data_IF_622564303871
#
_entry.id   IF_622564303871
#
_cell.length_a   1.000
_cell.length_b   1.000
_cell.length_c   1.000
_cell.angle_alpha   90.00
_cell.angle_beta   90.00
_cell.angle_gamma   90.00
#
_symmetry.space_group_name_H-M   'P 1'
#
loop_
_entity.id
_entity.type
_entity.pdbx_description
1 polymer ?
#
# COMPACT_ATOMS: atom_id res chain seq x y z
N UNK A 1 17.08 -8.98 -7.51
CA UNK A 1 17.27 -10.71 -7.11
C UNK A 1 15.81 -11.29 -6.99
N UNK A 2 14.70 -12.04 -8.31
CA UNK A 2 13.32 -11.91 -7.49
C UNK A 2 12.84 -13.07 -7.53
N UNK A 3 11.76 -13.14 -6.49
CA UNK A 3 10.48 -14.66 -5.95
C UNK A 3 11.35 -15.55 -6.80
N UNK A 4 11.44 -15.39 -8.03
CA UNK A 4 11.57 -16.77 -8.81
C UNK A 4 12.75 -17.79 -8.62
N UNK A 5 13.59 -16.82 -8.06
CA UNK A 5 15.15 -17.90 -7.57
C UNK A 5 14.81 -19.21 -6.64
N UNK A 6 13.62 -19.02 -6.01
CA UNK A 6 13.39 -19.99 -4.81
C UNK A 6 12.80 -20.94 -5.18
N UNK A 7 12.18 -21.12 -6.11
CA UNK A 7 11.49 -22.35 -6.92
C UNK A 7 12.46 -23.64 -7.53
N UNK A 8 13.49 -23.53 -7.24
CA UNK A 8 14.89 -24.49 -8.04
C UNK A 8 15.95 -24.53 -6.98
N UNK A 9 15.95 -24.25 -5.79
CA UNK A 9 16.90 -24.32 -4.85
C UNK A 9 16.50 -25.40 -4.03
N UNK A 10 16.82 -26.95 -4.38
CA UNK A 10 17.05 -28.24 -3.37
C UNK A 10 17.89 -27.95 -2.40
N UNK A 11 17.43 -26.38 -1.69
CA UNK A 11 18.76 -26.96 -0.16
C UNK A 11 17.54 -26.27 1.04
N UNK A 12 17.18 -26.87 1.64
CA UNK A 12 16.77 -26.22 3.04
C UNK A 12 16.16 -25.35 3.30
N UNK A 13 14.96 -24.86 3.38
CA UNK A 13 14.74 -23.64 3.37
C UNK A 13 14.10 -22.99 4.90
N UNK A 14 15.31 -23.93 5.54
CA UNK A 14 15.39 -23.62 7.16
C UNK A 14 15.89 -22.38 7.32
N UNK A 15 17.20 -22.06 6.72
CA UNK A 15 17.95 -20.90 6.93
C UNK A 15 16.60 -19.70 6.51
N UNK A 16 15.84 -19.43 5.25
CA UNK A 16 15.35 -18.65 5.82
C UNK A 16 14.07 -18.58 6.37
N UNK A 17 13.51 -19.40 6.39
CA UNK A 17 12.71 -19.70 7.91
C UNK A 17 13.31 -18.79 9.34
N UNK A 18 14.28 -19.25 9.32
CA UNK A 18 15.22 -18.29 10.87
C UNK A 18 14.86 -16.87 10.87
N UNK A 19 15.60 -17.11 9.22
CA UNK A 19 15.66 -14.92 8.83
C UNK A 19 14.38 -14.69 9.17
N UNK A 20 13.92 -14.46 8.57
CA UNK A 20 12.28 -14.94 8.60
C UNK A 20 11.26 -14.26 10.00
N UNK A 21 11.61 -15.67 11.34
CA UNK A 21 11.38 -15.26 11.93
C UNK A 21 12.46 -14.25 13.13
N UNK A 22 13.17 -14.17 12.98
CA UNK A 22 14.45 -13.24 13.51
C UNK A 22 14.30 -11.95 12.97
N UNK A 23 13.74 -11.63 11.60
CA UNK A 23 13.20 -10.20 11.38
C UNK A 23 11.72 -9.94 11.38
N UNK A 24 10.68 -11.07 12.38
CA UNK A 24 9.60 -10.43 12.76
C UNK A 24 8.71 -10.40 11.86
N UNK A 25 9.00 -11.41 10.41
CA UNK A 25 8.29 -11.64 9.26
C UNK A 25 7.22 -12.96 9.77
N UNK A 26 6.31 -12.80 10.33
CA UNK A 26 5.95 -14.11 10.78
C UNK A 26 4.75 -15.06 9.94
N UNK A 27 3.99 -13.76 9.18
CA UNK A 27 3.17 -14.27 7.84
C UNK A 27 4.01 -14.92 6.83
N UNK A 28 5.43 -14.60 6.42
CA UNK A 28 6.45 -15.13 5.42
C UNK A 28 6.84 -16.49 5.88
N UNK A 29 6.92 -16.29 7.66
CA UNK A 29 7.65 -17.50 8.12
C UNK A 29 6.61 -18.67 7.83
N UNK A 30 5.01 -18.81 8.22
CA UNK A 30 4.33 -19.62 8.15
C UNK A 30 4.53 -20.09 6.98
N UNK A 31 4.11 -19.38 5.58
CA UNK A 31 4.26 -19.74 4.42
C UNK A 31 5.61 -21.00 3.73
N UNK A 32 6.52 -20.27 4.48
CA UNK A 32 8.14 -20.81 4.03
C UNK A 32 7.60 -22.58 5.29
N UNK A 33 7.00 -22.43 6.21
CA UNK A 33 7.10 -23.70 6.88
C UNK A 33 5.78 -24.61 6.17
N UNK A 34 4.67 -23.83 5.57
CA UNK A 34 3.94 -24.73 4.55
C UNK A 34 4.84 -25.24 3.26
N UNK A 35 5.83 -25.01 2.47
CA UNK A 35 6.74 -25.36 1.97
C UNK A 35 7.65 -26.26 2.22
N UNK A 36 7.94 -26.49 3.43
CA UNK A 36 8.94 -26.92 4.31
C UNK A 36 8.40 -28.52 4.61
N UNK A 37 6.82 -28.87 4.73
CA UNK A 37 5.87 -29.68 4.90
C UNK A 37 6.21 -31.09 4.17
N UNK A 38 6.94 -30.50 2.66
CA UNK A 38 6.97 -31.73 1.53
C UNK A 38 8.47 -31.86 1.24
N UNK A 39 9.28 -30.87 2.18
CA UNK A 39 11.02 -31.36 2.38
C UNK A 39 11.17 -32.66 2.99
N UNK A 40 12.14 -33.36 2.47
CA UNK A 40 13.04 -34.16 3.87
C UNK A 40 13.68 -33.42 4.30
N UNK A 41 13.19 -33.38 5.41
CA UNK A 41 14.19 -32.79 6.57
C UNK A 41 14.29 -34.29 7.76
N UNK A 42 15.23 -33.73 8.52
CA UNK A 42 16.38 -34.71 9.67
C UNK A 42 15.28 -34.35 10.55
N UNK A 43 14.84 -35.67 11.66
CA UNK A 43 14.22 -35.38 13.07
C UNK A 43 14.53 -33.92 13.88
N UNK A 44 15.89 -33.40 13.67
CA UNK A 44 16.29 -32.32 14.68
C UNK A 44 15.82 -30.95 13.92
N UNK A 45 15.96 -31.26 12.11
CA UNK A 45 15.22 -30.47 11.65
C UNK A 45 13.86 -29.76 11.88
N UNK A 46 13.10 -30.79 11.85
CA UNK A 46 11.47 -31.26 12.05
C UNK A 46 11.31 -30.40 13.31
N UNK A 47 11.89 -30.58 14.23
CA UNK A 47 11.66 -30.34 15.65
C UNK A 47 11.88 -28.85 15.22
N UNK A 48 12.95 -27.90 14.81
CA UNK A 48 13.25 -26.83 14.63
C UNK A 48 11.83 -26.11 13.97
N UNK A 49 11.92 -26.47 12.83
CA UNK A 49 10.49 -25.99 12.56
C UNK A 49 9.13 -25.66 12.95
N UNK A 50 9.10 -26.65 14.17
CA UNK A 50 7.70 -26.61 14.84
C UNK A 50 7.96 -25.77 16.19
N UNK A 51 9.18 -25.77 16.66
CA UNK A 51 9.30 -24.33 16.94
C UNK A 51 9.24 -22.98 17.02
N UNK A 52 9.74 -22.95 15.69
CA UNK A 52 9.67 -21.74 14.88
C UNK A 52 8.25 -21.21 14.39
N UNK A 53 7.93 -22.63 14.12
CA UNK A 53 6.14 -22.55 13.16
C UNK A 53 5.15 -21.71 14.87
N UNK A 54 5.52 -22.07 15.75
CA UNK A 54 4.79 -22.07 16.99
C UNK A 54 4.71 -20.39 17.17
N UNK A 55 6.33 -20.21 17.06
CA UNK A 55 6.93 -19.36 17.93
C UNK A 55 6.07 -17.57 17.16
N UNK A 56 6.22 -18.27 15.02
CA UNK A 56 5.50 -17.02 14.44
C UNK A 56 3.86 -17.22 14.64
N UNK A 57 3.30 -18.41 14.91
CA UNK A 57 2.11 -18.42 14.85
C UNK A 57 1.83 -17.34 16.37
N UNK A 58 2.33 -17.85 17.41
CA UNK A 58 2.20 -17.23 18.67
C UNK A 58 1.93 -15.85 18.63
N UNK A 59 3.40 -15.27 17.91
CA UNK A 59 3.89 -13.07 17.22
C UNK A 59 2.11 -13.37 16.29
N UNK A 60 2.18 -13.66 15.75
CA UNK A 60 1.21 -13.53 14.86
C UNK A 60 -0.46 -13.39 15.99
N UNK A 61 -0.93 -14.04 16.65
CA UNK A 61 -2.00 -14.75 17.38
C UNK A 61 -2.05 -13.18 18.15
N UNK A 62 -1.07 -12.54 18.61
CA UNK A 62 -0.74 -11.75 19.68
C UNK A 62 -1.31 -10.71 18.87
N UNK A 63 -0.40 -10.26 17.79
CA UNK A 63 -0.66 -8.74 17.01
C UNK A 63 -2.55 -9.16 17.08
N UNK A 64 -3.31 -10.05 15.78
CA UNK A 64 -4.06 -9.95 16.00
C UNK A 64 -4.90 -9.79 17.07
N UNK A 65 -4.89 -10.17 17.68
CA UNK A 65 -5.34 -10.37 19.62
C UNK A 65 -5.64 -8.80 20.16
N UNK A 66 -4.30 -8.26 20.25
CA UNK A 66 -4.46 -6.88 20.57
C UNK A 66 -4.72 -5.90 20.09
N UNK A 67 -5.12 -5.91 18.29
CA UNK A 67 -5.81 -5.34 17.45
C UNK A 67 -7.45 -5.39 17.46
N UNK A 68 -7.60 -6.98 17.95
CA UNK A 68 -9.02 -7.14 17.88
C UNK A 68 -9.62 -6.49 18.86
N UNK A 69 -8.34 -6.45 20.06
CA UNK A 69 -9.02 -5.76 21.45
C UNK A 69 -9.49 -4.28 21.14
N UNK A 70 -8.34 -4.09 20.68
CA UNK A 70 -8.61 -2.30 20.14
C UNK A 70 -9.66 -1.81 19.38
N UNK A 71 -10.44 -2.66 18.56
CA UNK A 71 -11.64 -2.81 18.04
C UNK A 71 -12.72 -2.83 18.42
N UNK A 72 -12.77 -3.98 19.16
CA UNK A 72 -13.65 -4.08 20.04
C UNK A 72 -14.04 -2.64 21.38
N UNK A 73 -13.22 -2.12 22.08
CA UNK A 73 -12.71 -0.83 22.42
C UNK A 73 -13.45 0.46 21.88
N UNK A 74 -13.21 -0.01 20.48
CA UNK A 74 -13.82 1.23 19.74
C UNK A 74 -15.07 0.96 18.98
N UNK A 75 -15.88 -0.43 19.69
CA UNK A 75 -17.19 -0.73 18.67
C UNK A 75 -17.06 -1.04 17.59
N UNK A 76 -16.16 -1.14 16.38
CA UNK A 76 -15.97 -2.16 15.41
C UNK A 76 -16.01 -3.63 15.70
N UNK A 77 -17.13 -4.09 15.90
CA UNK A 77 -17.31 -5.69 16.03
C UNK A 77 -16.90 -6.54 14.95
N UNK A 78 -17.46 -5.79 14.04
CA UNK A 78 -16.74 -6.90 12.53
C UNK A 78 -15.64 -7.20 12.19
N UNK A 79 -15.05 -6.04 12.69
CA UNK A 79 -13.53 -5.94 11.93
C UNK A 79 -12.56 -6.27 13.10
N UNK A 80 -12.83 -6.58 14.66
CA UNK A 80 -12.60 -7.10 15.68
C UNK A 80 -13.05 -8.41 15.66
N UNK A 81 -14.02 -8.98 15.25
CA UNK A 81 -14.23 -10.13 15.00
C UNK A 81 -13.26 -11.23 14.19
N UNK A 82 -13.37 -10.80 12.85
CA UNK A 82 -12.25 -10.84 12.07
C UNK A 82 -10.48 -11.18 12.49
N UNK A 83 -10.34 -10.22 13.57
CA UNK A 83 -8.66 -10.03 14.07
C UNK A 83 -9.07 -11.37 15.10
N UNK A 84 -9.65 -11.25 15.98
CA UNK A 84 -10.07 -12.13 16.99
C UNK A 84 -9.98 -13.78 16.17
N UNK A 85 -10.48 -14.32 15.15
CA UNK A 85 -10.62 -15.08 14.51
C UNK A 85 -9.55 -15.74 14.34
N UNK A 86 -8.63 -15.47 13.62
CA UNK A 86 -7.18 -14.98 13.08
C UNK A 86 -6.30 -15.35 14.37
N UNK A 87 -6.99 -14.49 15.18
CA UNK A 87 -5.40 -14.50 16.65
C UNK A 87 -5.88 -16.26 17.02
N UNK A 88 -7.22 -16.38 17.14
CA UNK A 88 -7.70 -18.05 17.56
C UNK A 88 -7.29 -19.19 16.74
N UNK A 89 -6.71 -18.58 15.15
CA UNK A 89 -6.59 -19.52 14.23
C UNK A 89 -5.04 -20.19 14.58
N UNK A 90 -4.22 -18.77 14.74
CA UNK A 90 -2.97 -18.74 14.84
C UNK A 90 -1.99 -19.55 15.63
N UNK A 91 -2.60 -19.26 16.67
CA UNK A 91 -2.22 -19.47 18.58
C UNK A 91 -1.61 -20.86 18.74
N UNK A 92 -0.90 -21.12 18.93
CA UNK A 92 0.06 -22.31 19.34
C UNK A 92 -0.32 -22.60 20.76
N UNK A 93 0.22 -21.38 21.76
CA UNK A 93 -0.27 -21.19 23.17
C UNK A 93 -1.60 -21.60 23.20
N UNK A 94 -1.62 -22.38 24.61
CA UNK A 94 -3.16 -22.40 25.36
C UNK A 94 -3.66 -21.75 25.38
N UNK A 95 -2.64 -20.16 26.15
CA UNK A 95 -3.02 -18.99 27.15
C UNK A 95 -3.72 -18.10 25.82
N UNK A 96 -2.96 -17.91 24.39
CA UNK A 96 -3.12 -16.68 23.66
C UNK A 96 -4.55 -17.46 23.18
N UNK A 97 -4.48 -18.97 22.94
CA UNK A 97 -6.28 -19.66 22.10
C UNK A 97 -7.32 -18.87 23.29
N UNK A 98 -7.33 -19.25 24.47
CA UNK A 98 -7.89 -18.70 25.72
C UNK A 98 -8.22 -17.33 25.71
N UNK A 99 -7.53 -16.63 26.08
CA UNK A 99 -7.82 -15.28 25.64
C UNK A 99 -8.27 -14.69 24.46
N UNK A 100 -8.08 -15.36 23.34
CA UNK A 100 -8.96 -15.45 21.78
C UNK A 100 -10.03 -16.32 21.72
N UNK A 101 -10.36 -16.73 22.28
CA UNK A 101 -12.10 -17.72 22.82
C UNK A 101 -12.91 -16.56 23.66
N UNK A 102 -12.07 -16.15 24.81
CA UNK A 102 -12.74 -15.04 25.56
C UNK A 102 -13.84 -13.95 24.64
N UNK A 103 -12.48 -13.09 24.02
CA UNK A 103 -12.56 -12.18 23.57
C UNK A 103 -13.61 -12.09 22.62
N UNK A 104 -13.72 -13.44 21.62
CA UNK A 104 -14.78 -13.60 20.76
C UNK A 104 -16.15 -13.55 21.14
N UNK A 105 -16.46 -14.70 22.99
CA UNK A 105 -17.27 -14.10 23.49
C UNK A 105 -17.72 -13.29 24.23
N UNK A 106 -16.75 -12.19 24.17
CA UNK A 106 -17.50 -11.11 24.39
C UNK A 106 -18.24 -9.81 23.56
N UNK A 107 -17.65 -10.73 22.15
CA UNK A 107 -18.07 -9.82 21.09
C UNK A 107 -20.03 -10.20 20.78
N UNK A 108 -19.83 -11.82 20.99
CA UNK A 108 -20.95 -12.63 20.95
C UNK A 108 -22.22 -12.04 21.81
N UNK A 109 -21.94 -11.82 23.04
CA UNK A 109 -22.74 -11.39 24.39
C UNK A 109 -22.99 -9.86 24.14
N UNK A 110 -22.09 -9.20 23.03
CA UNK A 110 -22.54 -7.78 22.68
C UNK A 110 -23.77 -7.77 21.62
N UNK A 111 -23.70 -8.67 21.00
CA UNK A 111 -25.25 -8.88 19.97
C UNK A 111 -26.11 -9.16 20.39
N UNK A 112 -26.86 -7.84 20.01
CA UNK A 112 -28.40 -7.88 20.56
C UNK A 112 -29.07 -9.36 19.72
N UNK A 113 -29.58 -10.10 20.55
CA UNK A 113 -30.55 -11.34 20.17
C UNK A 113 -31.27 -10.88 19.16
N UNK A 114 -31.29 -11.81 18.07
CA UNK A 114 -31.94 -11.62 17.28
C UNK A 114 -33.39 -12.31 16.84
N UNK A 115 -34.75 -11.93 16.85
CA UNK A 115 -35.99 -12.24 16.80
C UNK A 115 -35.96 -13.30 15.94
N UNK A 116 -36.23 -14.24 16.24
CA UNK A 116 -36.55 -15.80 15.62
C UNK A 116 -37.41 -15.44 14.16
N UNK A 117 -36.89 -15.87 12.75
CA UNK A 117 -38.21 -15.74 11.65
C UNK A 117 -37.68 -17.03 10.64
N UNK A 118 -38.78 -17.76 10.50
CA UNK A 118 -39.07 -19.11 10.05
C UNK A 118 -38.04 -19.70 9.01
N UNK A 119 -37.59 -21.47 8.99
CA UNK A 119 -37.41 -21.67 7.83
C UNK A 119 -37.79 -22.09 6.16
N UNK A 120 -37.42 -22.40 5.48
CA UNK A 120 -37.74 -22.94 4.11
C UNK A 120 -36.77 -22.79 3.62
N UNK A 121 -36.00 -24.61 3.09
CA UNK A 121 -35.92 -24.91 2.12
C UNK A 121 -34.64 -24.62 0.70
N UNK A 122 -33.68 -25.86 0.43
CA UNK A 122 -33.87 -26.48 -0.68
C UNK A 122 -32.28 -25.98 -1.65
N UNK A 123 -31.21 -26.05 -1.82
CA UNK A 123 -30.70 -26.87 -2.68
C UNK A 123 -30.58 -26.65 -3.99
N UNK A 124 -29.91 -26.57 -4.88
CA UNK A 124 -29.21 -26.15 -5.89
C UNK A 124 -27.74 -25.75 -5.87
N UNK A 125 -27.08 -26.35 -7.26
CA UNK A 125 -25.26 -26.58 -6.92
C UNK A 125 -25.16 -25.29 -7.90
N UNK A 126 -23.66 -24.67 -7.16
CA UNK A 126 -22.28 -24.26 -8.61
C UNK A 126 -23.05 -23.64 -9.45
N UNK A 127 -22.89 -22.24 -9.14
CA UNK A 127 -22.53 -21.06 -10.35
C UNK A 127 -22.55 -19.52 -10.28
N UNK A 128 -22.09 -18.56 -9.66
CA UNK A 128 -21.44 -17.76 -9.79
C UNK A 128 -20.66 -17.12 -8.39
N UNK A 129 -19.45 -17.32 -8.79
CA UNK A 129 -19.08 -16.07 -7.96
C UNK A 129 -18.78 -14.73 -8.77
N UNK A 130 -19.70 -13.95 -7.55
CA UNK A 130 -19.37 -12.12 -7.68
C UNK A 130 -20.21 -11.65 -6.50
N UNK A 131 -19.84 -10.72 -5.96
CA UNK A 131 -19.82 -10.21 -5.21
C UNK A 131 -21.58 -9.08 -4.84
N UNK A 132 -22.68 -9.83 -4.42
CA UNK A 132 -24.04 -9.08 -4.61
C UNK A 132 -23.30 -7.35 -3.69
N UNK A 133 -23.85 -6.60 -4.24
CA UNK A 133 -23.32 -5.12 -4.01
C UNK A 133 -24.75 -4.99 -2.86
N UNK A 134 -24.53 -5.66 -1.70
CA UNK A 134 -25.58 -4.78 -0.75
C UNK A 134 -24.85 -4.18 0.76
N UNK A 135 -23.91 -4.62 0.51
CA UNK A 135 -22.65 -3.43 1.98
C UNK A 135 -22.20 -2.73 1.16
N UNK A 136 -22.71 -1.64 0.79
CA UNK A 136 -22.28 -0.40 0.77
C UNK A 136 -21.77 0.37 1.98
N UNK A 137 -20.44 0.21 2.28
CA UNK A 137 -19.75 0.76 3.66
C UNK A 137 -20.57 2.80 3.22
N UNK A 138 -21.19 3.19 4.31
CA UNK A 138 -21.35 4.48 4.56
C UNK A 138 -20.01 5.29 3.82
N UNK A 139 -20.40 6.29 2.85
CA UNK A 139 -19.55 7.09 2.64
C UNK A 139 -19.08 7.66 3.51
N UNK A 140 -17.33 8.03 3.89
CA UNK A 140 -17.45 9.05 4.71
C UNK A 140 -17.80 10.72 4.37
N UNK A 141 -17.66 11.03 5.34
CA UNK A 141 -18.51 12.20 5.44
C UNK A 141 -17.50 13.21 4.76
N UNK A 142 -17.93 14.55 3.89
CA UNK A 142 -16.61 15.26 3.66
C UNK A 142 -16.26 16.30 4.87
N UNK A 143 -16.71 16.46 6.16
CA UNK A 143 -16.27 16.28 7.78
C UNK A 143 -14.62 15.64 7.70
N UNK A 144 -14.99 14.81 7.42
CA UNK A 144 -14.00 13.39 7.69
C UNK A 144 -12.15 13.53 6.73
N UNK A 145 -12.85 14.01 5.54
CA UNK A 145 -11.55 14.44 5.16
C UNK A 145 -10.42 15.76 5.57
N UNK A 146 -9.13 15.31 5.56
CA UNK A 146 -8.39 16.45 5.84
C UNK A 146 -8.61 17.39 5.11
N UNK A 147 -8.19 18.81 5.81
CA UNK A 147 -8.43 19.75 5.37
C UNK A 147 -6.84 19.92 4.15
N UNK A 148 -7.45 21.13 3.40
CA UNK A 148 -6.30 21.43 2.51
C UNK A 148 -5.11 21.35 2.81
N UNK A 149 -4.68 22.23 3.60
CA UNK A 149 -3.35 22.17 4.56
C UNK A 149 -2.63 20.57 4.90
N UNK A 150 -3.40 20.31 5.66
CA UNK A 150 -2.83 18.51 5.82
C UNK A 150 -3.16 17.37 4.46
N UNK A 151 -3.88 17.74 3.79
CA UNK A 151 -3.55 16.87 2.55
C UNK A 151 -2.31 17.23 1.70
N UNK A 152 -1.94 18.52 1.66
CA UNK A 152 -0.74 19.15 1.16
C UNK A 152 0.04 18.85 1.72
N UNK A 153 0.17 18.88 3.31
CA UNK A 153 1.56 18.11 4.25
C UNK A 153 2.24 17.02 3.73
N UNK A 154 0.61 16.29 3.88
CA UNK A 154 0.18 14.65 3.38
C UNK A 154 1.04 14.69 2.07
N UNK A 155 0.86 15.16 1.13
CA UNK A 155 1.46 14.98 -0.18
C UNK A 155 2.60 15.07 -0.23
N UNK A 156 3.43 16.14 0.56
CA UNK A 156 5.04 17.01 0.47
C UNK A 156 5.82 15.68 1.34
N UNK A 157 5.22 15.30 2.39
CA UNK A 157 6.15 13.69 3.00
C UNK A 157 6.55 12.92 1.83
N UNK A 158 6.53 12.82 0.72
CA UNK A 158 7.09 11.84 -0.29
C UNK A 158 7.74 12.99 -1.40
N UNK A 159 8.17 14.58 -0.73
CA UNK A 159 9.07 14.66 -1.74
C UNK A 159 9.99 15.30 -0.97
N UNK A 160 11.27 15.48 -2.29
CA UNK A 160 12.46 16.17 -1.30
C UNK A 160 12.21 17.27 -0.90
N UNK A 161 13.18 17.57 0.98
CA UNK A 161 13.25 18.54 1.71
C UNK A 161 13.43 19.76 0.53
N UNK A 162 14.26 20.03 -0.32
CA UNK A 162 14.62 20.93 -0.82
C UNK A 162 13.61 21.77 -1.72
N UNK A 163 12.41 20.74 -2.37
CA UNK A 163 11.30 20.87 -2.67
C UNK A 163 10.38 21.62 -1.77
N UNK A 164 9.98 20.79 -0.92
CA UNK A 164 8.91 21.63 0.21
C UNK A 164 8.10 22.84 0.44
N UNK A 165 9.47 23.57 0.96
CA UNK A 165 9.14 25.27 0.63
C UNK A 165 9.16 25.72 -0.35
N UNK A 166 9.46 24.99 -1.73
CA UNK A 166 9.24 25.71 -2.90
C UNK A 166 7.92 25.59 -3.25
N UNK A 167 6.93 24.27 -2.55
CA UNK A 167 5.72 24.04 -2.92
C UNK A 167 4.81 25.07 -1.98
N UNK A 168 5.20 24.82 -0.95
CA UNK A 168 4.69 26.12 0.02
C UNK A 168 4.61 27.12 -0.15
N UNK A 169 5.69 27.86 -0.75
CA UNK A 169 5.60 28.91 -0.97
C UNK A 169 4.75 29.65 -2.11
N UNK A 170 4.43 28.79 -2.86
CA UNK A 170 3.25 28.80 -4.00
C UNK A 170 2.05 29.42 -3.49
N UNK A 171 1.53 30.55 -4.65
CA UNK A 171 -0.33 30.27 -4.09
C UNK A 171 -0.95 29.51 -4.27
N UNK A 172 -2.32 29.78 -3.02
CA UNK A 172 -3.36 28.87 -2.12
C UNK A 172 -4.18 28.10 -4.22
N UNK A 173 -3.99 29.14 -5.32
CA UNK A 173 -4.71 28.50 -6.26
C UNK A 173 -3.72 27.61 -6.75
N UNK A 174 -1.99 27.48 -7.03
CA UNK A 174 -1.54 26.37 -7.43
C UNK A 174 -1.56 25.15 -6.28
N UNK A 175 -1.63 25.59 -5.37
CA UNK A 175 -1.46 24.88 -3.95
C UNK A 175 -2.39 23.71 -4.27
N UNK A 176 -3.42 24.01 -4.42
CA UNK A 176 -5.09 23.72 -4.85
C UNK A 176 -5.00 22.65 -6.25
N UNK A 177 -4.37 23.53 -7.20
CA UNK A 177 -4.41 22.39 -8.68
C UNK A 177 -3.44 21.03 -8.20
N UNK A 178 -2.33 21.67 -7.25
CA UNK A 178 -1.25 19.89 -7.21
C UNK A 178 -2.36 19.01 -6.42
N UNK A 179 -3.17 19.38 -5.07
CA UNK A 179 -3.59 18.59 -4.95
C UNK A 179 -4.73 17.99 -5.04
N UNK A 180 -5.42 18.59 -6.11
CA UNK A 180 -6.15 18.11 -7.16
C UNK A 180 -5.99 16.88 -8.11
N UNK A 181 -4.36 17.39 -8.29
CA UNK A 181 -3.77 16.00 -9.09
C UNK A 181 -3.03 15.31 -8.52
N UNK A 182 -2.85 15.13 -7.53
CA UNK A 182 -2.87 13.97 -6.55
C UNK A 182 -3.41 13.29 -5.94
N UNK A 183 -4.65 13.70 -5.94
CA UNK A 183 -6.13 12.76 -5.82
C UNK A 183 -6.57 12.24 -7.15
N UNK A 184 -5.92 12.30 -7.94
CA UNK A 184 -6.44 11.71 -9.38
C UNK A 184 -7.55 12.57 -10.11
N UNK A 185 -7.64 13.95 -9.90
CA UNK A 185 -8.78 15.03 -10.16
C UNK A 185 -8.38 15.00 -11.83
N UNK A 186 -7.19 14.62 -12.52
CA UNK A 186 -6.50 15.13 -13.52
C UNK A 186 -7.64 16.02 -14.65
N UNK A 187 -8.16 15.95 -14.70
CA UNK A 187 -9.02 17.28 -15.20
C UNK A 187 -9.52 18.26 -14.93
N UNK A 188 -9.44 18.38 -13.41
CA UNK A 188 -9.89 19.86 -12.75
C UNK A 188 -8.46 20.14 -12.03
N UNK A 189 -7.35 19.48 -11.71
CA UNK A 189 -6.02 19.86 -11.82
C UNK A 189 -5.86 20.95 -13.12
N UNK A 190 -5.86 19.78 -14.24
CA UNK A 190 -5.47 20.96 -15.59
C UNK A 190 -6.12 22.39 -15.70
N UNK A 191 -7.54 22.16 -15.18
CA UNK A 191 -8.06 23.61 -15.50
C UNK A 191 -7.67 24.59 -14.53
N UNK A 192 -7.19 23.89 -13.07
CA UNK A 192 -6.80 24.70 -12.59
C UNK A 192 -5.82 25.34 -12.71
N UNK A 193 -4.41 24.28 -13.36
CA UNK A 193 -3.50 24.83 -13.83
C UNK A 193 -3.63 25.85 -14.34
N UNK A 194 -4.64 25.98 -15.94
CA UNK A 194 -4.73 27.07 -16.85
C UNK A 194 -5.46 28.04 -16.48
N UNK A 195 -5.29 28.45 -15.32
CA UNK A 195 -6.16 29.69 -14.48
C UNK A 195 -4.96 30.49 -14.14
N UNK A 196 -3.49 29.53 -13.58
CA UNK A 196 -2.65 30.40 -12.85
C UNK A 196 -2.33 31.38 -13.58
N UNK A 197 -1.92 33.09 -12.98
CA UNK A 197 -0.82 33.57 -13.39
C UNK A 197 0.60 33.14 -14.13
N UNK A 198 1.03 33.86 -15.03
CA UNK A 198 2.37 33.71 -15.81
C UNK A 198 3.30 33.57 -14.45
N UNK A 199 3.27 34.14 -13.84
CA UNK A 199 4.04 34.26 -12.62
C UNK A 199 4.47 33.26 -11.54
N UNK A 200 3.65 31.94 -11.90
CA UNK A 200 3.45 30.94 -10.96
C UNK A 200 3.89 29.78 -11.98
N UNK A 201 3.74 30.13 -13.62
CA UNK A 201 4.26 29.14 -14.28
C UNK A 201 5.92 28.95 -14.42
N UNK A 202 6.71 28.46 -13.87
CA UNK A 202 7.81 28.13 -13.50
C UNK A 202 8.19 26.46 -13.53
N UNK A 203 9.60 25.92 -13.05
CA UNK A 203 10.22 24.70 -13.47
C UNK A 203 8.73 23.81 -12.54
N UNK A 204 8.17 23.65 -11.52
CA UNK A 204 7.01 22.93 -10.68
C UNK A 204 5.95 23.02 -11.55
N UNK A 205 5.48 24.02 -11.72
CA UNK A 205 4.18 24.16 -12.53
C UNK A 205 4.61 23.50 -13.73
N UNK A 206 5.56 23.30 -14.56
CA UNK A 206 5.55 23.04 -15.69
C UNK A 206 6.01 21.31 -15.17
N UNK A 207 6.32 20.83 -14.54
CA UNK A 207 6.83 19.46 -13.64
C UNK A 207 5.54 18.85 -13.42
N UNK A 208 4.81 19.50 -12.29
CA UNK A 208 3.03 19.14 -12.03
C UNK A 208 2.51 18.69 -13.65
N UNK A 209 1.94 19.30 -14.43
CA UNK A 209 1.29 19.43 -15.71
C UNK A 209 1.53 18.35 -16.39
N UNK A 210 2.96 18.20 -16.89
CA UNK A 210 4.37 17.24 -17.29
C UNK A 210 3.70 15.90 -16.74
N UNK A 211 3.15 15.58 -15.00
CA UNK A 211 3.41 14.17 -14.40
C UNK A 211 1.44 14.40 -15.00
N UNK A 212 0.50 15.10 -14.38
CA UNK A 212 -0.54 15.00 -15.22
C UNK A 212 -0.84 14.53 -16.60
N UNK A 213 -0.07 14.93 -17.35
CA UNK A 213 -0.02 14.99 -18.87
C UNK A 213 0.41 13.22 -19.49
N UNK A 214 1.27 12.70 -18.55
CA UNK A 214 1.29 11.50 -18.72
C UNK A 214 0.54 10.55 -18.20
N UNK A 215 -0.21 10.53 -16.76
CA UNK A 215 -0.90 10.33 -16.94
C UNK A 215 -2.39 9.72 -17.31
N UNK A 216 -2.79 11.07 -18.10
CA UNK A 216 -3.76 11.42 -19.29
C UNK A 216 -3.42 10.53 -20.42
N UNK A 217 -2.47 10.10 -21.01
CA UNK A 217 -1.56 9.52 -21.94
C UNK A 217 -1.11 10.28 -22.92
N UNK A 218 -0.96 11.42 -22.48
CA UNK A 218 -0.60 12.72 -23.19
C UNK A 218 1.17 12.39 -23.16
N UNK A 219 1.82 11.52 -23.44
CA UNK A 219 3.34 10.69 -23.48
C UNK A 219 4.02 12.04 -24.06
N UNK A 220 3.71 12.75 -24.70
CA UNK A 220 4.55 13.49 -26.03
C UNK A 220 5.18 14.70 -25.39
N UNK A 221 3.41 15.36 -25.08
CA UNK A 221 3.03 16.63 -24.68
C UNK A 221 3.82 16.87 -23.17
N UNK A 222 3.79 15.34 -22.36
CA UNK A 222 4.36 15.58 -20.97
C UNK A 222 5.47 15.32 -21.01
N UNK A 223 6.75 15.02 -22.15
CA UNK A 223 7.92 15.23 -22.50
C UNK A 223 8.36 16.49 -22.63
N UNK A 224 7.44 17.38 -23.28
CA UNK A 224 8.05 18.60 -23.78
C UNK A 224 7.44 19.76 -22.34
N UNK A 225 7.05 19.48 -21.93
CA UNK A 225 5.94 19.72 -20.39
C UNK A 225 7.60 19.89 -19.70
N UNK A 226 8.17 18.23 -19.50
CA UNK A 226 9.07 18.11 -18.21
C UNK A 226 10.38 18.68 -18.66
N UNK A 227 10.63 18.57 -19.87
CA UNK A 227 11.72 18.90 -20.42
C UNK A 227 11.61 20.80 -20.28
N UNK A 228 11.02 21.09 -20.64
CA UNK A 228 10.80 23.10 -19.63
C UNK A 228 11.07 22.75 -18.83
N UNK A 229 10.26 22.12 -17.60
CA UNK A 229 10.97 22.16 -16.05
C UNK A 229 12.47 21.79 -16.29
N UNK A 230 13.04 21.00 -16.86
CA UNK A 230 14.38 20.73 -16.49
C UNK A 230 15.06 22.07 -17.20
N UNK A 231 14.72 22.73 -18.37
CA UNK A 231 15.48 24.02 -18.95
C UNK A 231 15.71 25.01 -17.79
N UNK A 232 14.30 25.09 -17.24
CA UNK A 232 14.45 26.71 -16.00
C UNK A 232 15.32 25.62 -14.76
N UNK A 233 14.97 24.69 -14.36
CA UNK A 233 15.64 23.89 -13.56
C UNK A 233 16.30 22.68 -13.88
N UNK A 234 17.61 22.60 -14.16
CA UNK A 234 18.33 21.48 -14.66
C UNK A 234 18.58 20.16 -13.71
N UNK A 235 18.24 20.95 -11.86
CA UNK A 235 18.36 20.05 -11.00
C UNK A 235 17.31 19.67 -10.54
N UNK A 236 16.26 19.54 -11.10
CA UNK A 236 14.79 18.86 -10.52
C UNK A 236 14.70 17.62 -10.91
N UNK A 237 15.05 16.59 -10.38
CA UNK A 237 15.72 15.25 -10.40
C UNK A 237 14.28 14.47 -10.71
N UNK A 238 13.10 14.81 -9.97
CA UNK A 238 11.68 13.97 -10.12
C UNK A 238 11.42 14.32 -11.43
N UNK A 239 11.39 15.57 -12.36
CA UNK A 239 11.48 16.18 -13.43
C UNK A 239 12.25 15.09 -14.63
N UNK A 240 13.57 15.04 -13.81
CA UNK A 240 14.58 13.41 -14.60
C UNK A 240 13.72 12.28 -14.44
N UNK A 241 13.78 11.56 -13.55
CA UNK A 241 12.96 10.80 -13.30
C UNK A 241 11.69 10.21 -13.86
N UNK A 242 10.29 11.14 -14.01
CA UNK A 242 9.33 10.94 -14.25
C UNK A 242 9.72 11.36 -16.25
N UNK A 243 10.73 11.66 -16.80
CA UNK A 243 10.96 11.95 -18.10
C UNK A 243 11.53 10.46 -18.44
N UNK A 244 12.53 9.93 -17.65
CA UNK A 244 13.20 8.55 -18.17
C UNK A 244 12.08 8.07 -18.60
N UNK A 245 11.46 7.41 -17.31
CA UNK A 245 10.36 6.68 -17.09
C UNK A 245 8.94 6.56 -18.54
N UNK A 246 8.79 7.90 -18.82
CA UNK A 246 7.96 8.25 -19.60
C UNK A 246 8.49 7.64 -20.78
N UNK A 247 10.07 7.85 -21.44
CA UNK A 247 10.93 7.86 -22.33
C UNK A 247 10.81 6.26 -22.47
N UNK A 248 11.48 5.09 -21.55
CA UNK A 248 11.62 4.28 -21.27
C UNK A 248 10.11 3.21 -21.50
N UNK A 249 9.24 3.98 -21.13
CA UNK A 249 7.27 2.95 -21.09
C UNK A 249 7.53 3.46 -22.95
N UNK A 250 7.79 4.11 -23.77
CA UNK A 250 7.82 4.81 -25.04
C UNK A 250 8.58 3.87 -25.73
N UNK A 251 9.53 3.15 -25.13
CA UNK A 251 10.63 2.19 -25.79
C UNK A 251 11.69 2.82 -26.35
N UNK A 252 11.84 4.59 -26.30
CA UNK A 252 13.01 5.02 -26.28
C UNK A 252 14.07 5.25 -25.66
N UNK A 253 14.60 4.05 -25.08
CA UNK A 253 15.71 3.67 -24.37
C UNK A 253 17.14 4.59 -24.59
N UNK A 254 17.76 4.86 -25.78
CA UNK A 254 18.84 5.56 -26.19
C UNK A 254 18.33 7.30 -25.59
N UNK A 255 17.41 7.64 -25.94
CA UNK A 255 16.85 8.89 -25.67
C UNK A 255 16.74 8.53 -24.26
N UNK A 256 16.67 7.96 -23.64
CA UNK A 256 16.61 7.89 -21.91
C UNK A 256 18.06 8.03 -21.48
N UNK A 257 18.92 6.92 -21.73
CA UNK A 257 20.25 6.71 -21.65
C UNK A 257 21.15 7.84 -21.54
N UNK A 258 20.71 8.72 -22.82
CA UNK A 258 21.66 9.91 -23.03
C UNK A 258 21.53 10.84 -22.10
N UNK A 259 20.02 11.01 -21.68
CA UNK A 259 19.51 12.09 -20.74
C UNK A 259 20.01 12.14 -19.50
N UNK A 260 20.03 10.34 -19.26
CA UNK A 260 20.77 10.14 -17.21
C UNK A 260 22.61 10.46 -17.73
N UNK A 261 23.21 9.92 -18.79
CA UNK A 261 24.36 10.93 -19.23
C UNK A 261 24.87 11.94 -19.16
N UNK A 262 23.78 13.03 -19.77
CA UNK A 262 23.81 14.49 -19.58
C UNK A 262 23.56 14.56 -18.07
N UNK A 263 23.04 14.42 -17.48
CA UNK A 263 22.61 14.56 -16.48
C UNK A 263 23.56 14.33 -14.92
N UNK A 264 24.39 13.00 -15.03
CA UNK A 264 25.52 12.81 -14.78
C UNK A 264 26.91 13.27 -15.17
N UNK A 265 27.21 13.44 -16.63
CA UNK A 265 28.12 14.71 -16.73
C UNK A 265 28.07 15.92 -16.36
N UNK A 266 27.16 16.58 -15.80
CA UNK A 266 26.81 17.60 -15.14
C UNK A 266 26.91 17.45 -13.42
N UNK A 267 27.62 16.71 -12.99
CA UNK A 267 27.95 16.54 -11.71
C UNK A 267 27.10 16.90 -10.93
N UNK A 268 25.64 16.05 -10.79
CA UNK A 268 24.53 15.42 -10.05
C UNK A 268 24.80 13.63 -9.71
#
# INVERSE_FOLDING_TARGET
MGLFSRLFSSKSDLPALRKAVSQQRYADALLIVEELQDSELSAEERSEVKTLKAQAGDSLAKVNLDEGLYLLKDQQIERAMEHLQLAQQQAFSEDLKHQAEQALQQVDEQQPIPVAAAAASSCSSCSSCGPTDSDQAAPLSDEDHPDMDAQLELILTSYPEELVSRYQQKCADFQKAFVLGHQGEEIEAMKAFGKLPASEQDDLFDFEVGCIMARLGERGKACDALYSALKQNPNLLLATESMVSILVSLKKYQTATDLIQEMMGKGQ
#
